data_IF_133012943559
#
_entry.id   IF_133012943559
#
_cell.length_a   1.000
_cell.length_b   1.000
_cell.length_c   1.000
_cell.angle_alpha   90.00
_cell.angle_beta   90.00
_cell.angle_gamma   90.00
#
_symmetry.space_group_name_H-M   'P 1'
#
loop_
_entity.id
_entity.type
_entity.pdbx_description
1 polymer ?
#
# COMPACT_ATOMS: atom_id res chain seq x y z
N UNK A 1 -27.33 51.43 -17.98
CA UNK A 1 -28.37 51.68 -16.46
C UNK A 1 -29.17 50.77 -16.54
N UNK A 2 -28.82 49.64 -15.30
CA UNK A 2 -29.81 48.83 -14.37
C UNK A 2 -28.60 48.26 -13.50
N UNK A 3 -28.54 47.73 -12.44
CA UNK A 3 -28.04 48.17 -11.35
C UNK A 3 -27.05 46.93 -10.99
N UNK A 4 -26.13 47.18 -9.86
CA UNK A 4 -25.52 45.97 -8.93
C UNK A 4 -26.49 45.54 -8.34
N UNK A 5 -26.29 44.45 -8.20
CA UNK A 5 -26.27 43.13 -6.99
C UNK A 5 -24.90 42.68 -6.60
N UNK A 6 -24.84 43.42 -4.80
CA UNK A 6 -24.62 43.57 -3.58
C UNK A 6 -23.70 42.36 -3.08
N UNK A 7 -22.49 42.17 -3.14
CA UNK A 7 -22.05 41.34 -2.35
C UNK A 7 -22.44 41.35 -0.76
N UNK A 8 -23.32 40.88 -0.52
CA UNK A 8 -23.98 40.48 0.98
C UNK A 8 -24.37 39.05 1.36
N UNK A 9 -23.52 38.07 1.32
CA UNK A 9 -24.29 36.84 1.98
C UNK A 9 -23.18 35.80 2.29
N UNK A 10 -21.74 36.47 2.88
CA UNK A 10 -21.09 35.61 3.36
C UNK A 10 -20.14 35.96 4.80
N UNK A 11 -21.12 36.23 5.55
CA UNK A 11 -21.03 36.63 6.96
C UNK A 11 -21.11 35.25 8.04
N UNK A 12 -20.76 35.46 9.17
CA UNK A 12 -20.64 34.45 10.35
C UNK A 12 -20.70 32.84 9.69
N UNK A 13 -19.83 31.48 9.49
CA UNK A 13 -19.07 30.77 9.92
C UNK A 13 -18.65 30.88 10.76
N UNK A 14 -18.64 31.56 12.24
CA UNK A 14 -17.57 31.66 13.48
C UNK A 14 -17.32 29.98 13.81
N UNK A 15 -16.21 29.51 13.01
CA UNK A 15 -15.69 28.13 13.58
C UNK A 15 -15.35 28.37 15.38
N UNK A 16 -16.12 27.89 15.83
CA UNK A 16 -15.84 27.73 17.48
C UNK A 16 -14.24 26.44 17.47
N UNK A 17 -13.73 26.85 17.67
CA UNK A 17 -12.86 26.09 17.75
C UNK A 17 -12.58 25.86 19.76
N UNK A 18 -12.20 24.41 20.32
CA UNK A 18 -12.91 24.36 21.34
C UNK A 18 -11.25 25.41 22.38
N UNK A 19 -11.34 25.63 23.48
CA UNK A 19 -10.28 26.69 24.39
C UNK A 19 -9.21 25.94 24.28
N UNK A 20 -7.80 26.78 23.93
CA UNK A 20 -6.88 25.74 23.80
C UNK A 20 -6.22 25.07 25.56
N UNK A 21 -6.27 24.26 25.60
CA UNK A 21 -5.48 23.69 26.64
C UNK A 21 -4.22 24.04 26.64
N UNK A 22 -3.98 24.89 27.55
CA UNK A 22 -2.20 25.11 27.44
C UNK A 22 -1.65 24.07 27.88
N UNK A 23 -0.83 22.98 26.95
CA UNK A 23 -0.18 22.12 27.12
C UNK A 23 1.04 22.65 27.85
N UNK A 24 1.94 22.20 28.33
CA UNK A 24 3.61 22.68 28.97
C UNK A 24 4.14 22.20 27.72
N UNK A 25 5.21 23.30 27.11
CA UNK A 25 5.68 22.60 25.97
C UNK A 25 6.72 21.25 26.31
N UNK A 26 5.84 19.98 25.52
CA UNK A 26 6.51 19.50 25.34
C UNK A 26 7.97 19.45 24.69
N UNK A 27 8.96 19.40 25.19
CA UNK A 27 10.08 19.24 24.47
C UNK A 27 10.56 18.17 23.79
N UNK A 28 10.03 18.32 22.43
CA UNK A 28 10.56 16.90 21.38
C UNK A 28 11.68 16.92 21.51
N UNK A 29 12.45 15.60 22.33
CA UNK A 29 13.87 15.48 21.74
C UNK A 29 14.16 16.10 20.42
N UNK A 30 14.87 16.76 19.84
CA UNK A 30 15.03 17.10 18.48
C UNK A 30 15.80 15.74 18.44
N UNK A 31 15.17 14.62 16.99
CA UNK A 31 15.55 13.67 16.06
C UNK A 31 16.92 14.25 15.49
N UNK A 32 18.04 14.28 16.17
CA UNK A 32 18.51 13.88 14.32
C UNK A 32 18.08 12.48 13.89
N UNK A 33 18.26 12.67 12.70
CA UNK A 33 17.94 11.23 11.85
C UNK A 33 19.34 10.83 11.48
N UNK A 34 19.85 9.56 12.29
CA UNK A 34 21.45 8.55 12.18
C UNK A 34 21.06 8.41 10.93
N UNK A 35 21.44 9.57 10.00
CA UNK A 35 21.66 8.80 8.41
C UNK A 35 23.33 9.00 8.65
N UNK A 36 23.77 7.31 8.65
CA UNK A 36 24.91 6.83 8.09
C UNK A 36 25.23 7.68 7.09
N UNK A 37 25.83 8.96 6.64
CA UNK A 37 27.03 9.76 5.91
C UNK A 37 27.85 8.81 5.24
N UNK A 38 28.26 7.33 5.50
CA UNK A 38 29.07 6.72 4.82
C UNK A 38 28.07 5.77 3.95
N UNK A 39 28.15 6.05 2.33
CA UNK A 39 27.93 5.49 1.35
C UNK A 39 28.35 4.19 1.32
N UNK A 40 27.71 2.97 1.59
CA UNK A 40 27.81 2.22 1.76
C UNK A 40 28.93 1.58 0.97
N UNK A 41 30.24 0.50 0.65
CA UNK A 41 30.66 0.53 -0.26
C UNK A 41 30.20 -0.76 -1.08
N UNK A 42 29.85 -0.83 -2.34
CA UNK A 42 29.18 -1.54 -3.01
C UNK A 42 30.00 -2.91 -2.61
N UNK A 43 29.04 -3.95 -2.18
CA UNK A 43 29.31 -5.36 -1.21
C UNK A 43 30.21 -5.83 -2.89
N UNK A 44 31.15 -6.36 -2.27
CA UNK A 44 32.40 -7.34 -3.66
C UNK A 44 31.67 -8.23 -4.21
N UNK A 45 30.43 -8.25 -3.53
CA UNK A 45 30.03 -9.92 -4.03
C UNK A 45 27.89 -9.39 -4.23
N UNK A 46 28.29 -9.34 -5.66
CA UNK A 46 26.44 -8.85 -6.36
C UNK A 46 25.49 -9.76 -5.36
N UNK A 47 24.29 -9.69 -4.79
CA UNK A 47 22.94 -9.92 -4.01
C UNK A 47 22.62 -11.39 -5.37
N UNK A 48 22.58 -12.22 -4.45
CA UNK A 48 22.13 -13.40 -5.75
C UNK A 48 20.84 -13.14 -5.21
N UNK A 49 19.87 -13.66 -5.97
CA UNK A 49 18.27 -13.86 -5.62
C UNK A 49 18.24 -15.39 -5.47
N UNK A 50 17.19 -15.52 -4.49
CA UNK A 50 17.49 -16.98 -4.04
C UNK A 50 15.85 -17.14 -4.11
N UNK A 51 15.30 -18.17 -4.95
CA UNK A 51 14.14 -18.65 -5.68
C UNK A 51 13.40 -19.23 -4.14
N UNK A 52 12.21 -18.76 -3.74
CA UNK A 52 10.91 -19.14 -3.20
C UNK A 52 10.28 -20.09 -4.11
N UNK A 53 10.56 -21.91 -4.47
CA UNK A 53 10.35 -22.29 -5.69
C UNK A 53 8.70 -22.36 -4.95
N UNK A 54 8.37 -22.52 -3.17
CA UNK A 54 6.96 -22.72 -3.39
C UNK A 54 5.83 -21.62 -3.97
N UNK A 55 6.42 -20.48 -3.91
CA UNK A 55 6.00 -19.09 -4.70
C UNK A 55 6.01 -19.18 -5.59
N UNK A 56 7.02 -19.26 -6.34
CA UNK A 56 6.99 -19.48 -8.06
C UNK A 56 6.02 -20.55 -8.58
N UNK A 57 5.57 -21.85 -7.68
CA UNK A 57 4.73 -22.37 -8.19
C UNK A 57 3.59 -22.53 -8.23
N UNK A 58 3.13 -21.45 -6.97
CA UNK A 58 1.93 -21.12 -6.44
C UNK A 58 1.74 -20.06 -7.72
N UNK A 59 2.33 -19.01 -8.26
CA UNK A 59 2.09 -17.93 -9.21
C UNK A 59 2.19 -18.86 -10.64
N UNK A 60 3.09 -19.66 -10.51
CA UNK A 60 2.42 -20.34 -11.90
C UNK A 60 0.95 -20.95 -12.29
N UNK A 61 0.59 -21.90 -11.25
CA UNK A 61 -0.90 -22.21 -10.95
C UNK A 61 -1.74 -21.58 -10.73
N UNK A 62 -1.71 -20.34 -10.42
CA UNK A 62 -2.29 -18.99 -10.09
C UNK A 62 -2.54 -18.96 -11.66
N UNK A 63 -1.69 -18.41 -12.57
CA UNK A 63 -1.99 -17.54 -13.90
C UNK A 63 -2.23 -18.51 -15.11
N UNK A 64 -1.95 -20.40 -14.54
CA UNK A 64 -2.79 -20.96 -15.47
C UNK A 64 -3.57 -21.12 -15.22
N UNK A 65 -4.16 -21.02 -13.75
CA UNK A 65 -5.90 -21.52 -13.82
C UNK A 65 -6.45 -20.09 -13.74
N UNK A 66 -5.90 -18.85 -13.83
CA UNK A 66 -6.80 -17.67 -14.59
C UNK A 66 -6.83 -17.46 -16.01
N UNK A 67 -5.50 -18.15 -16.86
CA UNK A 67 -5.88 -18.46 -18.25
C UNK A 67 -6.63 -19.60 -18.95
N UNK A 68 -6.80 -20.69 -17.94
CA UNK A 68 -8.15 -22.02 -18.69
C UNK A 68 -9.44 -21.04 -18.13
N UNK A 69 -9.61 -20.40 -16.89
CA UNK A 69 -10.85 -19.70 -16.39
C UNK A 69 -11.26 -18.25 -17.71
N UNK A 70 -10.31 -17.73 -18.22
CA UNK A 70 -10.67 -17.19 -19.57
C UNK A 70 -11.08 -17.45 -20.74
N UNK A 71 -10.21 -19.20 -20.79
CA UNK A 71 -10.62 -19.68 -22.22
C UNK A 71 -11.83 -20.57 -21.35
N UNK A 72 -12.58 -20.63 -20.84
CA UNK A 72 -13.98 -21.88 -20.32
C UNK A 72 -14.66 -20.05 -20.32
N UNK A 73 -14.71 -19.21 -19.99
CA UNK A 73 -15.25 -17.82 -20.19
C UNK A 73 -15.09 -17.47 -21.86
N UNK A 74 -14.78 -17.72 -22.75
CA UNK A 74 -14.79 -17.00 -24.12
C UNK A 74 -15.06 -18.51 -25.37
N UNK A 75 -15.02 -19.80 -24.97
CA UNK A 75 -15.07 -20.80 -25.58
C UNK A 75 -16.90 -21.62 -25.08
N UNK A 76 -16.90 -21.58 -23.44
CA UNK A 76 -18.04 -22.40 -23.14
C UNK A 76 -19.60 -21.45 -22.91
N UNK A 77 -20.02 -21.86 -23.66
CA UNK A 77 -21.57 -20.96 -23.76
C UNK A 77 -22.45 -20.74 -22.95
N UNK A 78 -22.27 -22.15 -21.24
CA UNK A 78 -22.82 -21.67 -20.12
C UNK A 78 -22.56 -20.98 -19.41
N UNK A 79 -21.37 -20.20 -19.17
CA UNK A 79 -20.70 -19.52 -18.61
C UNK A 79 -22.21 -18.39 -17.93
N UNK A 80 -22.43 -17.78 -17.54
CA UNK A 80 -24.21 -16.89 -16.88
C UNK A 80 -22.68 -15.84 -16.96
N UNK A 81 -23.48 -14.81 -17.44
CA UNK A 81 -23.67 -13.35 -17.05
C UNK A 81 -23.60 -12.72 -15.55
N UNK A 82 -24.16 -13.53 -14.90
CA UNK A 82 -23.70 -12.92 -13.04
C UNK A 82 -22.61 -13.42 -12.67
N UNK A 83 -22.18 -14.39 -13.55
CA UNK A 83 -20.71 -14.94 -12.98
C UNK A 83 -19.57 -13.94 -13.25
N UNK A 84 -19.92 -13.25 -14.50
CA UNK A 84 -18.86 -12.18 -14.88
C UNK A 84 -19.23 -11.20 -14.37
N UNK A 85 -20.26 -10.46 -13.98
CA UNK A 85 -20.53 -9.28 -13.45
C UNK A 85 -19.53 -9.87 -11.72
N UNK A 86 -20.16 -10.51 -11.59
CA UNK A 86 -19.52 -11.15 -9.60
C UNK A 86 -18.20 -10.92 -9.77
N UNK A 87 -17.36 -11.94 -10.89
CA UNK A 87 -15.97 -11.44 -11.15
C UNK A 87 -15.38 -9.94 -10.74
N UNK A 88 -16.34 -9.41 -11.60
CA UNK A 88 -15.81 -7.51 -12.01
C UNK A 88 -16.21 -7.16 -10.46
N UNK A 89 -17.01 -7.48 -9.74
CA UNK A 89 -17.66 -6.46 -8.89
C UNK A 89 -16.78 -7.12 -7.25
N UNK A 90 -16.34 -8.30 -7.31
CA UNK A 90 -15.28 -8.83 -6.21
C UNK A 90 -13.82 -8.39 -6.37
N UNK A 91 -13.62 -8.03 -7.94
CA UNK A 91 -12.17 -7.84 -7.90
C UNK A 91 -12.40 -6.00 -8.25
N UNK A 92 -13.19 -5.29 -8.41
CA UNK A 92 -13.47 -4.10 -7.83
C UNK A 92 -13.20 -3.59 -6.13
N UNK A 93 -14.24 -4.70 -5.89
CA UNK A 93 -14.08 -4.43 -4.69
C UNK A 93 -12.94 -4.58 -3.52
N UNK A 94 -11.79 -5.79 -4.14
CA UNK A 94 -10.97 -6.16 -4.11
C UNK A 94 -9.71 -4.95 -4.23
N UNK A 95 -9.90 -4.30 -5.41
CA UNK A 95 -9.30 -3.34 -5.47
C UNK A 95 -9.40 -1.92 -4.95
N UNK A 96 -10.45 -1.70 -4.21
CA UNK A 96 -10.41 -0.56 -3.76
C UNK A 96 -10.00 -1.03 -1.92
N UNK A 97 -9.80 -1.89 -1.59
CA UNK A 97 -9.24 -2.65 -0.41
C UNK A 97 -7.82 -2.48 -0.27
N UNK A 98 -6.91 -2.22 -1.15
CA UNK A 98 -5.63 -1.93 -1.54
C UNK A 98 -5.80 -0.25 -2.01
N UNK A 99 -6.22 0.27 -2.72
CA UNK A 99 -5.97 1.42 -3.00
C UNK A 99 -6.42 2.48 -1.87
N UNK A 100 -7.82 2.04 -1.33
CA UNK A 100 -8.34 3.07 -0.57
C UNK A 100 -8.14 2.82 0.80
N UNK A 101 -8.02 1.27 1.34
CA UNK A 101 -6.99 0.86 2.48
C UNK A 101 -6.15 0.66 2.29
N UNK A 102 -5.19 -0.39 2.02
CA UNK A 102 -4.01 -0.31 2.27
C UNK A 102 -2.84 0.84 2.20
N UNK A 103 -3.02 1.36 1.09
CA UNK A 103 -2.70 2.25 0.75
C UNK A 103 -2.81 3.51 1.33
N UNK A 104 -3.67 4.52 1.09
CA UNK A 104 -4.15 5.53 0.77
C UNK A 104 -4.73 5.70 2.72
N UNK A 105 -5.25 4.89 3.41
CA UNK A 105 -6.08 5.26 4.59
C UNK A 105 -4.76 4.44 5.59
N UNK A 106 -4.10 3.34 5.19
CA UNK A 106 -3.50 2.85 6.35
C UNK A 106 -2.03 3.25 5.74
N UNK A 107 -1.22 2.99 4.71
CA UNK A 107 0.14 3.52 4.68
C UNK A 107 0.75 4.61 5.11
N UNK A 108 -0.45 5.42 4.15
CA UNK A 108 -0.14 7.11 3.71
C UNK A 108 -0.95 7.59 4.66
N UNK A 109 -1.61 7.85 5.57
CA UNK A 109 -2.83 8.60 6.37
C UNK A 109 -3.86 9.61 5.82
N UNK A 110 -3.76 9.22 4.56
CA UNK A 110 -4.38 10.44 3.83
C UNK A 110 -5.48 11.40 4.44
N UNK A 111 -6.86 10.11 4.94
CA UNK A 111 -7.79 10.90 5.27
C UNK A 111 -7.85 9.75 6.50
N UNK A 112 -9.13 10.25 7.39
CA UNK A 112 -9.53 9.20 8.67
C UNK A 112 -10.60 8.32 8.36
N UNK A 113 -11.14 7.05 8.73
CA UNK A 113 -12.27 6.59 8.65
C UNK A 113 -12.83 6.43 9.70
N UNK A 114 -14.37 6.31 9.80
CA UNK A 114 -14.69 5.77 11.11
C UNK A 114 -14.53 3.81 10.87
N UNK A 115 -15.13 3.30 11.86
CA UNK A 115 -14.81 2.05 12.19
C UNK A 115 -15.90 1.20 11.29
N UNK A 116 -16.76 1.46 10.34
CA UNK A 116 -17.46 0.38 9.55
C UNK A 116 -16.99 0.61 7.85
N UNK A 117 -16.37 1.86 7.56
CA UNK A 117 -15.46 1.59 6.59
C UNK A 117 -13.83 1.23 6.43
N UNK A 118 -13.44 1.29 7.31
CA UNK A 118 -12.17 0.67 8.18
C UNK A 118 -12.19 -0.69 8.02
N UNK A 119 -13.59 -1.40 8.93
CA UNK A 119 -13.84 -2.93 8.47
C UNK A 119 -14.07 -3.07 7.18
N UNK A 120 -14.79 -2.30 6.68
CA UNK A 120 -15.20 -2.77 5.16
C UNK A 120 -14.01 -3.20 4.08
N UNK A 121 -13.18 -1.79 4.08
CA UNK A 121 -11.79 -1.61 3.47
C UNK A 121 -10.85 -2.84 3.56
N UNK A 122 -10.83 -3.30 5.08
CA UNK A 122 -10.22 -4.87 5.65
C UNK A 122 -10.24 -6.07 5.16
N UNK A 123 -11.92 -5.87 5.39
CA UNK A 123 -12.34 -7.68 4.30
C UNK A 123 -12.33 -7.67 2.72
N UNK A 124 -12.49 -6.15 2.08
CA UNK A 124 -12.23 -5.80 1.09
C UNK A 124 -10.32 -6.18 0.54
N UNK A 125 -9.54 -5.79 1.84
CA UNK A 125 -8.01 -6.01 1.20
C UNK A 125 -8.02 -7.65 1.82
N UNK A 126 -8.22 -8.21 2.47
CA UNK A 126 -8.53 -9.90 2.85
C UNK A 126 -8.66 -10.53 1.41
N UNK A 127 -10.18 -9.77 0.78
CA UNK A 127 -10.16 -10.67 -0.76
C UNK A 127 -9.31 -10.54 -1.65
N UNK A 128 -8.22 -9.24 -1.56
CA UNK A 128 -7.10 -8.57 -2.82
C UNK A 128 -5.87 -10.05 -2.40
N UNK A 129 -6.17 -10.64 -1.64
CA UNK A 129 -5.08 -11.53 -1.30
C UNK A 129 -3.43 -11.36 -1.60
N UNK A 130 -2.79 -9.59 -0.99
CA UNK A 130 -1.72 -9.00 -0.78
C UNK A 130 -1.43 -8.97 0.37
N UNK A 131 -0.86 -10.31 0.95
CA UNK A 131 -0.55 -10.37 2.38
C UNK A 131 -1.70 -9.77 3.37
N UNK A 132 -1.40 -9.54 4.87
CA UNK A 132 -2.07 -8.93 5.68
C UNK A 132 -1.58 -7.36 5.56
N UNK A 133 -2.75 -6.13 5.88
CA UNK A 133 -2.65 -4.64 6.22
C UNK A 133 -1.07 -4.82 6.42
N UNK A 134 -0.66 -4.87 7.94
CA UNK A 134 0.45 -4.77 8.69
C UNK A 134 2.22 -5.08 7.46
N UNK A 135 1.90 -6.12 6.90
CA UNK A 135 3.13 -6.31 6.09
C UNK A 135 2.96 -5.42 4.92
N UNK A 136 2.10 -5.48 4.45
CA UNK A 136 2.09 -4.49 2.98
C UNK A 136 1.98 -3.11 3.34
N UNK A 137 1.73 -2.56 4.57
CA UNK A 137 1.68 -0.96 4.54
C UNK A 137 3.48 -0.80 5.37
N UNK A 138 4.01 -2.04 5.96
CA UNK A 138 5.59 -1.68 5.86
C UNK A 138 6.37 -1.68 4.84
N UNK A 139 6.02 -2.87 3.71
CA UNK A 139 6.36 -2.92 2.73
C UNK A 139 6.81 -1.71 1.85
N UNK A 140 5.27 -1.23 1.93
CA UNK A 140 4.85 0.14 1.09
C UNK A 140 5.79 1.41 2.01
N UNK A 141 5.63 1.50 2.83
CA UNK A 141 6.44 2.46 3.50
C UNK A 141 8.06 2.39 3.31
N UNK A 142 8.47 0.99 3.52
CA UNK A 142 10.12 0.86 2.64
C UNK A 142 10.07 1.85 1.21
N UNK A 143 9.54 0.94 0.33
CA UNK A 143 9.00 1.25 -0.83
C UNK A 143 9.60 2.97 -0.94
N UNK A 144 8.82 3.42 -0.61
CA UNK A 144 8.51 4.89 -0.38
C UNK A 144 9.96 5.75 0.44
N UNK A 145 10.73 5.63 1.17
CA UNK A 145 11.84 6.07 1.75
C UNK A 145 12.52 5.73 0.79
N UNK A 146 12.99 4.50 0.36
CA UNK A 146 14.56 3.98 -0.16
C UNK A 146 14.04 3.21 -1.45
N UNK A 147 13.56 4.57 -2.24
CA UNK A 147 12.73 3.81 -3.72
C UNK A 147 13.91 3.50 -4.63
N UNK A 148 13.78 2.69 -5.04
CA UNK A 148 15.14 2.34 -6.38
C UNK A 148 16.36 2.09 -5.57
N UNK A 149 16.19 1.88 -4.51
CA UNK A 149 17.55 1.24 -3.74
C UNK A 149 17.69 -0.42 -3.36
N UNK A 150 18.55 -1.09 -2.52
CA UNK A 150 18.34 -2.17 -2.17
C UNK A 150 17.85 -2.71 -1.13
N UNK A 151 16.92 -1.39 -0.46
CA UNK A 151 15.82 -1.67 0.62
C UNK A 151 14.70 -1.41 -0.03
N UNK A 152 14.60 -1.09 -1.10
CA UNK A 152 12.94 -0.94 -1.90
C UNK A 152 12.76 -2.48 -2.13
N UNK A 153 11.79 -3.43 -1.36
CA UNK A 153 11.32 -4.59 -1.87
C UNK A 153 11.28 -4.54 -3.25
N UNK A 154 10.74 -4.06 -3.99
CA UNK A 154 10.43 -4.03 -5.49
C UNK A 154 11.28 -3.09 -6.39
N UNK A 155 12.61 -2.95 -5.89
CA UNK A 155 13.14 -2.19 -6.94
C UNK A 155 13.17 -2.40 -8.14
N UNK A 156 12.87 -0.86 -8.72
CA UNK A 156 12.42 -0.76 -10.58
C UNK A 156 14.35 -1.18 -11.17
N UNK A 157 15.49 -0.54 -10.38
CA UNK A 157 16.23 -0.54 -11.30
C UNK A 157 16.77 -2.35 -11.30
N UNK A 158 16.20 -2.82 -10.86
CA UNK A 158 16.25 -4.79 -11.16
C UNK A 158 15.66 -5.23 -12.54
N UNK A 159 15.11 -4.66 -13.23
CA UNK A 159 14.56 -4.68 -13.82
C UNK A 159 12.72 -5.22 -13.89
N UNK A 160 12.08 -5.05 -15.50
CA UNK A 160 10.20 -4.95 -14.90
C UNK A 160 10.19 -5.97 -14.49
N UNK A 161 10.77 -7.18 -14.77
CA UNK A 161 10.08 -8.63 -13.93
C UNK A 161 10.55 -8.70 -12.49
N UNK A 162 11.28 -8.00 -12.51
CA UNK A 162 11.89 -7.91 -10.61
C UNK A 162 11.08 -7.38 -10.34
N UNK A 163 10.56 -5.68 -10.56
CA UNK A 163 9.87 -5.12 -10.14
C UNK A 163 8.48 -5.24 -10.62
N UNK A 164 7.76 -5.65 -11.07
CA UNK A 164 6.23 -6.33 -11.47
C UNK A 164 5.75 -7.55 -10.51
N UNK A 165 6.96 -8.75 -10.68
CA UNK A 165 6.50 -9.89 -9.62
C UNK A 165 7.66 -10.74 -9.46
N UNK A 166 8.77 -10.92 -10.08
CA UNK A 166 10.11 -11.21 -9.85
C UNK A 166 10.39 -10.91 -8.32
N UNK A 167 10.08 -10.00 -7.50
CA UNK A 167 10.56 -9.62 -6.14
C UNK A 167 9.63 -10.84 -5.35
N UNK A 168 8.86 -10.97 -5.15
CA UNK A 168 7.33 -12.20 -4.70
C UNK A 168 7.98 -13.55 -4.80
N UNK A 169 8.69 -13.88 -5.46
CA UNK A 169 9.06 -15.17 -6.02
C UNK A 169 10.83 -15.43 -5.51
N UNK A 170 11.36 -14.37 -4.58
CA UNK A 170 12.39 -14.28 -4.34
C UNK A 170 13.13 -14.15 -2.81
N UNK A 171 13.77 -14.52 -2.03
CA UNK A 171 14.03 -13.73 -0.72
C UNK A 171 14.10 -12.47 -0.97
N UNK A 172 13.80 -11.72 0.25
CA UNK A 172 13.89 -10.25 0.41
C UNK A 172 15.58 -10.02 0.40
N UNK A 173 15.89 -8.53 -0.09
CA UNK A 173 17.32 -8.25 0.62
C UNK A 173 17.42 -8.01 1.30
N UNK A 174 18.94 -7.82 2.28
CA UNK A 174 18.86 -7.96 3.78
C UNK A 174 18.25 -6.32 4.39
N UNK A 175 18.70 -5.34 3.14
CA UNK A 175 18.71 -4.57 3.30
C UNK A 175 17.31 -3.95 3.56
N UNK A 176 16.36 -4.59 2.73
CA UNK A 176 14.93 -4.63 3.38
C UNK A 176 14.05 -4.77 4.66
N UNK A 177 14.88 -6.05 4.84
CA UNK A 177 14.84 -6.31 6.46
C UNK A 177 15.29 -5.35 7.79
N UNK A 178 16.81 -5.04 7.14
CA UNK A 178 17.15 -4.40 8.27
C UNK A 178 15.98 -2.92 8.40
N UNK A 179 16.34 -2.30 7.37
CA UNK A 179 15.39 -0.63 6.83
C UNK A 179 14.23 -0.97 7.30
N UNK A 180 13.50 -2.07 6.79
CA UNK A 180 12.23 -2.48 7.67
C UNK A 180 11.67 -2.46 8.52
N UNK A 181 12.70 -2.77 9.67
CA UNK A 181 12.65 -2.97 10.92
C UNK A 181 12.45 -1.76 11.69
N UNK A 182 12.96 -0.58 10.69
CA UNK A 182 13.18 1.05 11.49
C UNK A 182 11.94 1.65 10.99
N UNK A 183 10.91 1.40 10.16
CA UNK A 183 9.82 1.34 10.05
C UNK A 183 9.26 1.61 11.23
N UNK A 184 8.23 3.26 11.30
CA UNK A 184 7.30 3.51 12.30
C UNK A 184 5.88 3.05 11.73
N UNK A 185 5.47 2.06 12.77
CA UNK A 185 4.20 1.24 12.67
C UNK A 185 3.41 1.28 14.00
N UNK A 186 3.84 2.14 14.80
CA UNK A 186 3.48 2.49 16.19
C UNK A 186 1.39 2.52 15.86
N UNK A 187 1.28 3.10 15.01
CA UNK A 187 -0.18 3.51 14.39
C UNK A 187 -0.96 2.59 14.12
N UNK A 188 -0.63 1.16 13.09
CA UNK A 188 -1.11 0.17 13.11
C UNK A 188 -1.31 -0.64 14.31
N UNK A 189 -0.21 -0.52 15.03
CA UNK A 189 -0.59 -1.43 16.24
C UNK A 189 -1.27 -0.65 17.49
N UNK A 190 -2.12 0.76 17.11
CA UNK A 190 -2.98 1.25 17.63
C UNK A 190 -4.42 0.95 17.27
N UNK A 191 -4.27 0.99 15.91
CA UNK A 191 -5.47 0.74 15.11
C UNK A 191 -6.66 -0.08 15.12
#
# INVERSE_FOLDING_TARGET
>A
MAPSLSAHFLSEAEVIYPPSHKSKPVTVPEYEPVYSTEKRTPSTNPYRWKIVWRNLIAFVYLHASALYGLYLILTFNQVQLSTVFTLLILGFISAEGVTAGAHRLWSHRTYSAKWPLRLLLMLAQTMAFQNHIYEWVRDHRVHHKFTDEDADPHNSRRGFFFSHMGWLMCKKHPDVIEKGQGIDLTDLKQD
#
